data_IF_216807178827
#
_entry.id   IF_216807178827
#
_cell.length_a   1.000
_cell.length_b   1.000
_cell.length_c   1.000
_cell.angle_alpha   90.00
_cell.angle_beta   90.00
_cell.angle_gamma   90.00
#
_symmetry.space_group_name_H-M   'P 1'
#
loop_
_entity.id
_entity.type
_entity.pdbx_description
1 polymer ?
#
# COMPACT_ATOMS: atom_id res chain seq x y z
N UNK A 1 33.97 8.86 40.36
CA UNK A 1 34.32 8.81 38.86
C UNK A 1 34.79 9.69 37.55
N UNK A 2 35.70 10.17 37.48
CA UNK A 2 35.87 10.94 35.66
C UNK A 2 34.98 10.33 35.14
N UNK A 3 34.09 11.01 33.93
CA UNK A 3 33.67 10.56 33.09
C UNK A 3 34.76 10.30 32.56
N UNK A 4 35.53 9.53 31.71
CA UNK A 4 37.02 9.21 30.86
C UNK A 4 36.26 9.45 29.69
N UNK A 5 36.53 10.94 29.17
CA UNK A 5 36.20 11.20 28.08
C UNK A 5 36.91 10.68 26.40
N UNK A 6 37.61 9.42 27.10
CA UNK A 6 38.35 8.51 25.64
C UNK A 6 37.64 9.36 24.42
N UNK A 7 36.75 8.75 24.44
CA UNK A 7 35.69 8.47 22.92
C UNK A 7 35.95 10.14 22.60
N UNK A 8 35.77 11.45 23.55
CA UNK A 8 36.24 12.60 22.83
C UNK A 8 37.57 12.78 21.70
N UNK A 9 38.42 12.42 22.30
CA UNK A 9 39.69 11.99 21.64
C UNK A 9 40.42 11.44 20.41
N UNK A 10 38.83 10.40 20.51
CA UNK A 10 38.28 9.67 18.93
C UNK A 10 37.50 10.55 18.09
N UNK A 11 37.95 11.31 17.05
CA UNK A 11 37.16 12.00 16.19
C UNK A 11 36.96 11.26 15.18
N UNK A 12 37.37 10.23 14.70
CA UNK A 12 37.99 9.71 13.70
C UNK A 12 37.61 7.96 13.79
N UNK A 13 36.90 7.40 12.73
CA UNK A 13 36.75 5.81 13.21
C UNK A 13 37.82 5.36 12.87
N UNK A 14 37.96 4.33 14.21
CA UNK A 14 39.06 2.88 14.51
C UNK A 14 38.96 2.02 15.59
N UNK A 15 39.27 1.75 15.83
CA UNK A 15 39.31 -0.04 16.47
C UNK A 15 38.52 0.13 17.23
N UNK A 16 38.18 0.94 18.37
CA UNK A 16 37.28 1.43 19.03
C UNK A 16 35.53 1.76 18.88
N UNK A 17 35.38 2.33 17.55
CA UNK A 17 34.48 2.76 16.83
C UNK A 17 33.69 1.91 16.01
N UNK A 18 34.72 0.45 15.89
CA UNK A 18 34.10 -0.61 15.54
C UNK A 18 33.21 -2.20 15.82
N UNK A 19 33.06 -1.89 17.20
CA UNK A 19 32.79 -2.74 17.97
C UNK A 19 31.08 -2.52 18.05
N UNK A 20 30.82 -1.59 18.25
CA UNK A 20 29.84 -0.90 17.75
C UNK A 20 28.86 -0.65 16.48
N UNK A 21 29.59 -0.73 15.81
CA UNK A 21 29.11 -0.02 14.60
C UNK A 21 28.42 -1.58 13.27
N UNK A 22 27.33 -0.97 13.78
CA UNK A 22 26.34 -1.89 12.59
C UNK A 22 26.72 -2.04 11.28
N UNK A 23 27.64 -1.35 10.57
CA UNK A 23 27.77 -1.31 9.30
C UNK A 23 29.33 -2.19 8.95
N UNK A 24 29.74 -2.80 9.95
CA UNK A 24 30.43 -4.01 9.68
C UNK A 24 29.85 -5.35 9.60
N UNK A 25 28.71 -5.67 9.63
CA UNK A 25 27.99 -6.42 9.24
C UNK A 25 26.30 -6.35 9.55
N UNK A 26 25.82 -5.95 8.23
CA UNK A 26 24.23 -5.88 8.36
C UNK A 26 23.67 -7.29 8.72
N UNK A 27 23.87 -8.90 8.09
CA UNK A 27 23.73 -9.63 7.97
C UNK A 27 23.00 -10.18 9.59
N UNK A 28 23.51 -9.53 10.44
CA UNK A 28 23.39 -10.20 11.81
C UNK A 28 21.68 -9.31 12.53
N UNK A 29 21.20 -8.68 11.20
CA UNK A 29 20.35 -8.02 11.83
C UNK A 29 18.96 -8.98 11.11
N UNK A 30 18.55 -9.44 12.21
CA UNK A 30 17.57 -10.77 11.56
C UNK A 30 16.18 -10.40 11.83
N UNK A 31 15.63 -9.40 12.27
CA UNK A 31 14.29 -8.68 13.00
C UNK A 31 13.96 -7.71 12.01
N UNK A 32 12.61 -7.57 12.08
CA UNK A 32 11.85 -6.01 11.55
C UNK A 32 12.77 -5.05 12.40
N UNK A 33 13.06 -3.84 12.25
CA UNK A 33 13.66 -2.74 12.89
C UNK A 33 12.62 -1.56 12.20
N UNK A 34 12.63 -0.53 13.15
CA UNK A 34 11.85 1.14 12.96
C UNK A 34 13.43 1.73 12.87
N UNK A 35 13.68 2.79 12.11
CA UNK A 35 14.42 3.19 11.52
C UNK A 35 13.97 4.75 12.08
N UNK A 36 14.58 5.07 13.13
CA UNK A 36 14.64 6.76 13.66
C UNK A 36 15.91 7.89 13.45
N UNK A 37 16.01 8.53 12.91
CA UNK A 37 17.26 9.47 13.24
C UNK A 37 16.96 11.17 13.22
N UNK A 38 17.47 11.80 13.46
CA UNK A 38 17.46 13.53 13.82
C UNK A 38 17.96 14.24 12.38
N UNK A 39 17.56 15.09 11.97
CA UNK A 39 18.14 15.77 11.21
C UNK A 39 18.92 16.67 11.16
N UNK A 40 19.48 16.87 12.21
CA UNK A 40 20.24 18.25 13.00
C UNK A 40 21.41 16.85 13.49
N UNK A 41 21.43 15.47 13.32
CA UNK A 41 22.19 14.13 13.38
C UNK A 41 23.95 14.28 12.98
N UNK A 42 24.82 14.53 13.15
CA UNK A 42 26.06 14.32 12.38
C UNK A 42 26.28 12.52 11.60
N UNK A 43 25.12 12.12 12.21
CA UNK A 43 24.97 10.52 11.55
C UNK A 43 23.88 10.51 10.59
N UNK A 44 23.64 11.26 9.80
CA UNK A 44 22.07 11.64 9.08
C UNK A 44 22.34 10.22 7.96
N UNK A 45 23.30 9.64 7.39
CA UNK A 45 23.47 8.99 6.27
C UNK A 45 23.20 7.51 6.85
N UNK A 46 22.79 7.37 8.38
CA UNK A 46 23.18 5.90 8.98
C UNK A 46 21.60 5.06 8.76
N UNK A 47 20.11 5.71 8.55
CA UNK A 47 19.15 5.62 8.13
C UNK A 47 19.25 5.18 6.86
N UNK A 48 20.01 5.67 6.01
CA UNK A 48 19.81 5.89 4.32
C UNK A 48 20.94 4.71 3.99
N UNK A 49 21.66 4.14 4.57
CA UNK A 49 22.74 3.36 4.69
C UNK A 49 22.17 2.09 4.69
N UNK A 50 21.71 1.85 6.01
CA UNK A 50 20.96 0.83 6.65
C UNK A 50 19.75 0.46 6.05
N UNK A 51 18.76 1.00 5.48
CA UNK A 51 17.50 0.87 4.30
C UNK A 51 18.33 -0.07 3.12
N UNK A 52 19.69 0.38 2.56
CA UNK A 52 20.06 -0.09 1.22
C UNK A 52 20.83 -1.25 1.61
N UNK A 53 21.59 -1.52 2.88
CA UNK A 53 22.67 -2.40 3.26
C UNK A 53 22.03 -4.06 3.84
N UNK A 54 20.79 -3.57 4.19
CA UNK A 54 19.71 -4.86 5.04
C UNK A 54 19.60 -6.08 3.90
N UNK A 55 19.62 -7.31 4.08
CA UNK A 55 19.19 -8.38 2.87
C UNK A 55 18.06 -8.76 3.96
N UNK A 56 17.10 -8.80 2.63
CA UNK A 56 15.47 -8.96 3.06
C UNK A 56 15.75 -10.38 2.54
N UNK A 57 14.78 -11.20 3.28
CA UNK A 57 14.25 -12.79 1.88
C UNK A 57 12.72 -12.12 1.16
N UNK A 58 12.83 -12.71 0.43
CA UNK A 58 10.72 -13.21 -0.04
C UNK A 58 9.83 -13.16 1.32
N UNK A 59 8.93 -12.54 0.83
CA UNK A 59 7.81 -12.86 2.08
C UNK A 59 6.82 -12.83 0.91
N UNK A 60 6.04 -13.83 1.12
CA UNK A 60 4.83 -14.64 0.37
C UNK A 60 3.63 -14.42 1.22
N UNK A 61 2.47 -13.70 0.40
CA UNK A 61 1.35 -13.36 1.07
C UNK A 61 0.37 -14.35 0.33
N UNK A 62 -0.44 -15.06 1.21
CA UNK A 62 -1.28 -15.53 0.38
C UNK A 62 -2.78 -15.88 1.39
N UNK A 63 -3.88 -14.67 1.07
CA UNK A 63 -5.27 -14.15 1.84
C UNK A 63 -5.77 -13.03 1.64
N UNK A 64 -6.15 -12.47 2.59
CA UNK A 64 -6.82 -11.19 2.69
C UNK A 64 -6.16 -10.26 3.92
N UNK A 65 -5.70 -9.59 3.15
CA UNK A 65 -4.80 -8.47 4.33
C UNK A 65 -6.07 -7.38 4.78
N UNK A 66 -5.82 -7.15 6.22
CA UNK A 66 -6.24 -6.52 7.15
C UNK A 66 -6.16 -5.38 7.66
N UNK A 67 -6.49 -3.87 7.64
CA UNK A 67 -6.48 -3.28 8.38
C UNK A 67 -6.81 -2.22 9.40
N UNK A 68 -7.02 -2.20 10.12
CA UNK A 68 -7.43 -1.72 11.88
C UNK A 68 -6.94 -0.23 11.58
N UNK A 69 -7.75 0.45 11.94
CA UNK A 69 -7.27 1.79 12.03
C UNK A 69 -8.61 2.54 13.26
N UNK A 70 -8.21 3.44 13.72
CA UNK A 70 -9.13 4.15 15.42
C UNK A 70 -8.85 5.63 14.43
N UNK A 71 -10.25 5.78 14.27
CA UNK A 71 -10.19 7.61 13.60
C UNK A 71 -11.46 7.93 13.84
N UNK A 72 -11.60 9.32 13.86
CA UNK A 72 -12.75 10.18 13.27
C UNK A 72 -13.04 10.77 12.21
N UNK A 73 -14.27 10.94 12.19
CA UNK A 73 -14.63 12.16 11.12
C UNK A 73 -15.28 13.64 11.67
N UNK A 74 -15.31 14.50 10.80
CA UNK A 74 -15.60 15.92 11.12
C UNK A 74 -17.03 15.74 10.29
N UNK A 75 -17.74 14.72 9.86
CA UNK A 75 -19.26 14.81 9.16
C UNK A 75 -19.83 13.62 9.49
N UNK A 76 -20.91 13.57 9.35
CA UNK A 76 -21.87 12.08 9.81
C UNK A 76 -21.55 11.06 8.49
N UNK A 77 -20.67 11.38 7.75
CA UNK A 77 -20.27 10.40 6.92
C UNK A 77 -18.41 10.37 6.87
N UNK A 78 -18.41 9.78 5.56
CA UNK A 78 -17.02 9.32 5.57
C UNK A 78 -16.61 7.84 4.31
N UNK A 79 -15.86 8.32 3.87
CA UNK A 79 -15.03 6.96 3.08
C UNK A 79 -13.51 6.72 3.35
N UNK A 80 -13.56 5.73 3.58
CA UNK A 80 -11.53 5.28 3.79
C UNK A 80 -11.22 4.45 2.43
N UNK A 81 -10.57 4.51 1.51
CA UNK A 81 -9.95 3.84 0.62
C UNK A 81 -8.59 3.49 0.98
N UNK A 82 -8.45 2.45 1.49
CA UNK A 82 -6.80 1.80 1.75
C UNK A 82 -6.13 0.69 0.22
N UNK A 83 -5.13 1.40 0.20
CA UNK A 83 -4.35 0.81 -1.14
C UNK A 83 -3.10 0.40 -0.48
N UNK A 84 -2.59 -1.33 -0.71
CA UNK A 84 -1.89 -1.55 -0.02
C UNK A 84 -0.80 -2.13 -1.83
N UNK A 85 0.68 -1.00 -1.54
CA UNK A 85 1.17 -1.40 -2.58
C UNK A 85 2.54 -1.75 -2.53
N UNK A 86 3.56 -2.53 -3.75
CA UNK A 86 4.61 -2.54 -3.59
C UNK A 86 5.57 -1.62 -4.25
N UNK A 87 6.34 -1.21 -3.45
CA UNK A 87 7.19 -0.32 -4.12
C UNK A 87 8.46 -1.46 -4.70
N UNK A 88 8.46 -1.53 -5.90
CA UNK A 88 9.64 -2.53 -6.54
C UNK A 88 11.05 -1.73 -6.24
N UNK A 89 12.28 -2.42 -6.22
CA UNK A 89 13.31 -1.90 -6.09
C UNK A 89 14.00 -1.80 -7.36
N UNK A 90 14.05 -2.47 -8.21
CA UNK A 90 14.51 -2.62 -9.53
C UNK A 90 13.87 -0.96 -10.53
N UNK A 91 12.83 -1.25 -10.43
CA UNK A 91 11.87 -0.03 -11.36
C UNK A 91 11.50 1.00 -10.87
N UNK A 92 11.92 1.16 -9.36
CA UNK A 92 10.69 2.08 -8.33
C UNK A 92 9.70 2.70 -8.49
N UNK A 93 8.69 1.53 -9.33
CA UNK A 93 7.04 1.54 -9.86
C UNK A 93 6.19 1.10 -8.53
N UNK A 94 5.61 1.77 -8.08
CA UNK A 94 4.49 1.35 -7.09
C UNK A 94 3.29 0.90 -7.66
N UNK A 95 3.10 -0.64 -7.52
CA UNK A 95 2.60 -1.60 -8.10
C UNK A 95 1.35 -1.98 -7.19
N UNK A 96 -0.10 -1.47 -7.44
CA UNK A 96 -1.03 -2.02 -6.31
C UNK A 96 -1.01 -3.51 -6.43
N UNK A 97 -1.12 -3.92 -5.42
CA UNK A 97 -1.38 -5.26 -4.71
C UNK A 97 -2.94 -5.62 -4.00
N UNK A 98 -2.90 -4.76 -3.60
CA UNK A 98 -4.29 -5.02 -2.71
C UNK A 98 -5.10 -3.60 -2.45
N UNK A 99 -6.27 -3.71 -2.46
CA UNK A 99 -7.16 -2.86 -1.72
C UNK A 99 -8.61 -2.88 -0.97
N UNK A 100 -8.64 -2.37 -0.05
CA UNK A 100 -10.07 -2.08 0.67
C UNK A 100 -10.86 -1.07 0.76
N UNK A 101 -12.18 -0.65 0.86
CA UNK A 101 -12.74 0.43 0.57
C UNK A 101 -14.03 0.31 1.59
N UNK A 102 -14.37 1.29 2.62
CA UNK A 102 -14.94 1.05 3.32
C UNK A 102 -15.96 2.83 3.47
N UNK A 103 -16.75 2.31 3.32
CA UNK A 103 -18.11 3.58 3.76
C UNK A 103 -18.06 3.20 5.30
N UNK A 104 -17.99 4.76 6.02
CA UNK A 104 -17.60 4.44 7.39
C UNK A 104 -19.26 4.17 8.15
N UNK A 105 -20.02 4.46 7.48
CA UNK A 105 -21.62 4.81 8.41
C UNK A 105 -21.89 2.63 8.09
N UNK A 106 -20.93 1.96 7.40
CA UNK A 106 -21.36 0.61 7.58
C UNK A 106 -20.25 -0.22 8.56
N UNK A 107 -19.63 0.81 9.06
CA UNK A 107 -18.54 0.24 10.03
C UNK A 107 -18.98 -0.63 11.01
N UNK A 108 -20.14 -0.56 11.65
CA UNK A 108 -20.86 -1.73 12.53
C UNK A 108 -21.59 -2.57 11.79
N UNK A 109 -22.13 -2.39 10.91
CA UNK A 109 -23.12 -3.33 10.31
C UNK A 109 -23.40 -3.01 8.34
N UNK A 110 -23.36 -3.96 7.13
CA UNK A 110 -23.45 -3.62 6.43
C UNK A 110 -24.94 -3.54 5.92
N UNK A 111 -25.88 -4.32 6.90
CA UNK A 111 -27.18 -4.70 6.93
C UNK A 111 -27.84 -3.24 7.73
N UNK A 112 -26.94 -2.04 8.51
CA UNK A 112 -28.00 -1.68 8.69
C UNK A 112 -26.73 -0.42 9.39
N UNK A 113 -26.74 0.04 8.04
CA UNK A 113 -26.04 1.28 8.31
C UNK A 113 -26.29 2.65 9.35
N UNK A 114 -25.51 2.99 10.01
CA UNK A 114 -25.59 4.28 10.71
C UNK A 114 -24.89 5.72 10.28
N UNK A 115 -25.30 6.63 10.54
CA UNK A 115 -24.75 8.03 10.63
C UNK A 115 -23.84 7.75 11.77
N UNK A 116 -22.31 8.21 11.13
CA UNK A 116 -21.22 8.67 12.51
C UNK A 116 -21.73 9.87 13.59
N UNK A 117 -21.16 9.96 14.70
CA UNK A 117 -21.15 10.62 15.60
C UNK A 117 -19.73 11.87 15.07
N UNK A 118 -20.58 13.13 15.15
CA UNK A 118 -19.16 13.92 14.57
C UNK A 118 -18.05 14.18 15.74
N UNK A 119 -16.93 13.91 15.40
CA UNK A 119 -15.55 14.06 15.89
C UNK A 119 -15.43 12.68 17.28
N UNK A 120 -16.28 12.28 17.30
CA UNK A 120 -16.17 10.67 17.89
C UNK A 120 -15.02 9.81 17.42
N UNK A 121 -14.02 9.18 18.03
CA UNK A 121 -13.44 8.45 17.81
C UNK A 121 -13.91 6.98 18.13
N UNK A 122 -13.89 6.40 16.94
CA UNK A 122 -14.45 5.01 16.40
C UNK A 122 -13.38 3.82 16.06
N UNK A 123 -12.93 2.75 16.28
CA UNK A 123 -12.06 1.53 15.28
C UNK A 123 -12.78 1.42 14.28
N UNK A 124 -11.89 1.23 13.10
CA UNK A 124 -12.99 0.52 11.62
C UNK A 124 -11.51 -0.90 11.47
N UNK A 125 -12.64 -2.14 10.87
CA UNK A 125 -11.07 -3.23 10.40
C UNK A 125 -11.40 -3.10 8.72
N UNK A 126 -10.91 -3.01 8.40
CA UNK A 126 -10.73 -2.90 6.54
C UNK A 126 -10.37 -4.25 6.44
N UNK A 127 -10.74 -5.00 5.61
CA UNK A 127 -10.57 -6.27 4.82
C UNK A 127 -10.05 -5.84 3.69
N UNK A 128 -9.17 -6.14 3.12
CA UNK A 128 -9.13 -5.60 1.51
C UNK A 128 -8.73 -7.14 0.92
N UNK A 129 -8.51 -6.91 -0.19
CA UNK A 129 -9.11 -7.80 -1.43
C UNK A 129 -8.15 -9.06 -1.30
N UNK A 130 -8.56 -10.20 -1.46
CA UNK A 130 -7.86 -11.57 -0.85
C UNK A 130 -5.95 -11.14 -2.31
N UNK A 131 -5.23 -11.76 -2.19
CA UNK A 131 -3.60 -11.27 -2.62
C UNK A 131 -2.95 -12.76 -2.48
N UNK A 132 -2.31 -13.24 -3.98
CA UNK A 132 -1.69 -14.26 -3.69
C UNK A 132 -0.30 -13.94 -4.15
N UNK A 133 0.96 -12.90 -3.62
CA UNK A 133 1.79 -12.54 -4.12
C UNK A 133 3.02 -12.50 -3.15
N UNK A 134 3.99 -12.98 -4.05
CA UNK A 134 5.56 -13.17 -3.77
C UNK A 134 6.33 -11.43 -3.41
N UNK A 135 6.49 -11.00 -2.24
CA UNK A 135 7.25 -9.74 -2.54
C UNK A 135 8.64 -9.79 -2.39
N UNK A 136 9.39 -9.77 -3.56
CA UNK A 136 11.06 -9.86 -3.72
C UNK A 136 11.70 -9.33 -2.72
N UNK A 137 12.69 -9.34 -1.99
CA UNK A 137 13.52 -9.19 -1.25
C UNK A 137 13.98 -7.64 -2.23
N UNK A 138 14.15 -6.73 -0.73
CA UNK A 138 14.72 -5.19 -0.68
C UNK A 138 12.88 -3.92 -1.85
N UNK A 139 12.08 -4.94 -2.15
CA UNK A 139 11.10 -4.40 -2.26
C UNK A 139 10.26 -3.92 -1.12
N UNK A 140 9.88 -2.74 -1.28
CA UNK A 140 8.95 -1.97 0.33
C UNK A 140 7.55 -2.31 0.07
N UNK A 141 6.77 -2.15 0.82
CA UNK A 141 5.51 -2.34 1.19
C UNK A 141 4.63 -0.75 1.60
N UNK A 142 4.24 -0.23 0.72
CA UNK A 142 3.28 1.09 1.23
C UNK A 142 2.01 1.15 1.52
N UNK A 143 1.50 1.40 2.20
CA UNK A 143 -0.14 1.33 2.67
C UNK A 143 -0.20 2.93 2.24
N UNK A 144 -1.29 3.42 1.56
CA UNK A 144 -2.02 4.58 1.04
C UNK A 144 -3.38 4.46 1.38
N UNK A 145 -3.48 5.81 2.26
CA UNK A 145 -4.74 5.99 2.29
C UNK A 145 -5.56 7.41 1.97
N UNK A 146 -7.30 6.98 1.48
CA UNK A 146 -7.62 8.53 1.08
C UNK A 146 -8.69 8.07 1.27
N UNK A 147 -9.76 9.37 1.41
CA UNK A 147 -11.31 9.77 1.48
C UNK A 147 -12.17 9.76 -0.09
N UNK A 148 -11.23 9.53 -0.97
CA UNK A 148 -11.96 9.21 -1.92
C UNK A 148 -11.70 8.16 -3.44
N UNK A 149 -12.12 7.75 -3.95
CA UNK A 149 -11.57 6.91 -5.24
C UNK A 149 -12.27 6.91 -6.26
N UNK A 150 -12.40 7.88 -7.05
CA UNK A 150 -13.11 7.72 -8.52
C UNK A 150 -12.00 7.91 -9.55
N UNK A 151 -12.44 6.61 -10.31
CA UNK A 151 -13.82 6.94 -10.89
C UNK A 151 -14.25 5.38 -10.35
N UNK A 152 -13.39 4.69 -9.23
CA UNK A 152 -13.89 3.49 -8.73
C UNK A 152 -15.00 3.28 -7.91
N UNK A 153 -15.01 3.98 -6.82
CA UNK A 153 -16.16 4.75 -6.07
C UNK A 153 -16.97 5.80 -5.64
N UNK A 154 -17.69 5.86 -5.69
CA UNK A 154 -18.96 7.07 -5.64
C UNK A 154 -18.16 8.15 -4.35
N UNK A 155 -18.03 9.49 -4.47
CA UNK A 155 -17.77 10.04 -3.42
C UNK A 155 -18.86 10.07 -2.20
N UNK A 156 -18.61 10.13 -1.22
CA UNK A 156 -19.54 10.45 -0.19
C UNK A 156 -20.36 11.91 -0.18
N UNK A 157 -21.36 11.83 -0.08
CA UNK A 157 -22.10 13.22 -0.05
C UNK A 157 -21.88 14.45 0.41
N UNK A 158 -21.17 14.19 1.37
CA UNK A 158 -20.24 15.43 2.10
C UNK A 158 -18.82 14.88 1.82
N UNK A 159 -18.20 15.91 1.82
CA UNK A 159 -16.40 16.04 1.57
C UNK A 159 -15.98 15.95 3.44
N UNK A 160 -15.76 14.88 3.78
CA UNK A 160 -14.96 14.59 4.93
C UNK A 160 -13.38 14.62 5.26
N UNK A 161 -13.25 15.68 6.35
CA UNK A 161 -11.92 15.50 6.85
C UNK A 161 -11.85 13.77 8.04
N UNK A 162 -10.65 12.83 7.93
CA UNK A 162 -10.86 11.83 8.65
C UNK A 162 -9.29 12.34 9.18
N UNK A 163 -9.26 12.07 10.84
CA UNK A 163 -8.08 11.95 11.85
C UNK A 163 -7.62 10.72 12.43
N UNK A 164 -6.80 10.13 12.25
CA UNK A 164 -6.21 8.92 12.09
C UNK A 164 -5.26 8.92 13.65
N UNK A 165 -5.91 8.31 14.94
CA UNK A 165 -5.08 8.71 15.85
C UNK A 165 -4.07 6.96 16.48
N UNK A 166 -2.72 7.54 16.51
CA UNK A 166 -1.63 6.74 17.11
C UNK A 166 -1.25 7.10 18.62
N UNK A 167 -2.68 6.67 19.27
CA UNK A 167 -2.13 6.69 20.73
C UNK A 167 -1.72 5.82 21.29
N UNK A 168 -2.10 4.66 20.65
CA UNK A 168 -1.40 3.00 21.25
C UNK A 168 -0.94 2.49 20.24
N UNK A 169 0.17 1.54 20.65
CA UNK A 169 0.76 0.47 19.35
C UNK A 169 -0.23 0.00 18.98
N UNK A 170 -1.20 -0.93 19.25
CA UNK A 170 -2.57 -1.28 18.81
C UNK A 170 -4.38 -0.30 18.17
N UNK A 171 -3.88 0.99 18.32
CA UNK A 171 -4.65 1.68 17.65
C UNK A 171 -4.24 1.75 16.05
N UNK A 172 -3.91 1.89 15.62
CA UNK A 172 -3.60 1.25 14.46
C UNK A 172 -2.69 0.44 13.48
N UNK A 173 -3.41 -0.66 12.87
CA UNK A 173 -1.66 -2.29 12.62
C UNK A 173 -2.82 -2.53 11.07
N UNK A 174 -1.86 -3.09 10.21
CA UNK A 174 -1.89 -3.99 9.36
C UNK A 174 -1.05 -5.00 8.99
N UNK A 175 -2.17 -6.10 9.07
CA UNK A 175 -2.02 -7.60 9.48
C UNK A 175 -2.10 -8.27 8.37
N UNK A 176 -1.12 -8.64 7.90
CA UNK A 176 -0.52 -9.36 6.53
C UNK A 176 -0.89 -10.43 6.41
N UNK A 177 -1.39 -11.60 5.51
CA UNK A 177 -1.06 -13.39 5.65
C UNK A 177 -0.67 -13.89 5.28
N UNK A 178 0.62 -13.72 5.49
CA UNK A 178 1.98 -14.59 5.26
C UNK A 178 1.27 -15.93 5.38
N UNK A 179 2.28 -16.68 4.51
CA UNK A 179 1.88 -18.27 3.80
C UNK A 179 2.91 -18.81 4.99
N UNK A 180 2.38 -19.84 5.49
CA UNK A 180 3.08 -20.68 6.98
C UNK A 180 3.40 -22.15 5.69
N UNK A 181 3.94 -22.37 6.25
CA UNK A 181 5.40 -23.64 5.39
C UNK A 181 4.35 -24.82 5.56
N UNK A 182 3.19 -24.99 6.90
CA UNK A 182 2.41 -26.07 6.66
C UNK A 182 2.00 -26.18 5.50
N UNK A 183 1.68 -24.89 4.36
CA UNK A 183 1.06 -24.77 3.08
C UNK A 183 1.74 -24.81 1.52
N UNK A 184 3.09 -24.92 1.96
CA UNK A 184 4.23 -25.02 1.17
C UNK A 184 4.07 -25.83 -0.09
N UNK A 185 3.08 -27.10 0.35
CA UNK A 185 2.97 -28.29 -0.93
C UNK A 185 1.90 -27.68 -2.18
N UNK A 186 3.19 -27.15 -2.94
CA UNK A 186 2.78 -26.86 -4.68
C UNK A 186 1.66 -28.23 -4.50
N UNK A 187 0.50 -27.84 -5.23
CA UNK A 187 -0.37 -28.58 -6.33
C UNK A 187 0.26 -28.94 -8.17
N UNK A 188 1.42 -29.38 -8.32
CA UNK A 188 1.51 -29.30 -9.63
C UNK A 188 0.78 -29.54 -10.20
N UNK A 189 -0.62 -28.75 -10.59
CA UNK A 189 -1.65 -29.02 -11.45
C UNK A 189 -0.86 -28.89 -13.13
N UNK A 190 -1.84 -29.70 -14.27
CA UNK A 190 -1.54 -29.11 -15.56
C UNK A 190 -1.60 -27.82 -15.71
N UNK A 191 -1.10 -27.46 -16.82
CA UNK A 191 -1.62 -26.05 -17.39
C UNK A 191 -3.28 -26.36 -17.48
N UNK A 192 -3.78 -24.74 -17.43
CA UNK A 192 -5.81 -24.68 -17.04
C UNK A 192 -5.69 -25.30 -18.80
N UNK A 193 -6.28 -26.20 -19.08
CA UNK A 193 -7.27 -26.41 -20.01
C UNK A 193 -8.03 -25.05 -20.53
N UNK A 194 -8.00 -24.63 -21.27
CA UNK A 194 -8.86 -23.50 -21.83
C UNK A 194 -8.94 -23.61 -23.47
N UNK A 195 -10.81 -23.11 -23.74
CA UNK A 195 -10.56 -23.36 -25.24
C UNK A 195 -9.83 -21.88 -25.99
N UNK A 196 -9.99 -22.81 -27.42
CA UNK A 196 -8.53 -21.96 -28.17
C UNK A 196 -10.09 -20.61 -28.05
N UNK A 197 -9.18 -19.59 -28.07
CA UNK A 197 -9.69 -18.48 -28.59
C UNK A 197 -10.97 -18.06 -30.10
N UNK A 198 -11.83 -17.55 -30.33
CA UNK A 198 -11.95 -17.92 -31.56
C UNK A 198 -11.17 -16.40 -32.32
N UNK A 199 -10.70 -17.28 -33.20
CA UNK A 199 -10.24 -16.58 -34.47
C UNK A 199 -10.73 -14.97 -34.72
N UNK A 200 -10.52 -13.71 -34.33
CA UNK A 200 -10.83 -12.49 -34.69
C UNK A 200 -9.78 -11.47 -35.70
N UNK A 201 -10.30 -10.55 -36.23
CA UNK A 201 -9.54 -9.64 -37.24
C UNK A 201 -9.84 -8.51 -37.33
N UNK A 202 -9.05 -8.36 -36.39
CA UNK A 202 -9.53 -6.32 -36.29
C UNK A 202 -9.42 -5.59 -37.41
N UNK A 203 -10.14 -5.55 -37.70
CA UNK A 203 -11.04 -4.32 -38.26
C UNK A 203 -10.40 -2.68 -38.02
N UNK A 204 -10.32 -2.22 -37.05
CA UNK A 204 -9.89 -1.29 -36.42
C UNK A 204 -9.39 -1.50 -35.27
N UNK A 205 -8.57 -0.33 -34.83
CA UNK A 205 -8.18 -0.50 -33.49
C UNK A 205 -8.86 0.50 -32.36
N UNK A 206 -8.82 -0.13 -31.25
CA UNK A 206 -9.67 0.38 -30.40
C UNK A 206 -8.77 1.75 -29.75
N UNK A 207 -9.36 3.06 -29.34
CA UNK A 207 -8.74 4.12 -28.94
C UNK A 207 -9.87 4.64 -27.35
N UNK A 208 -9.18 4.96 -26.94
CA UNK A 208 -9.40 5.85 -24.97
C UNK A 208 -8.32 7.34 -25.46
N UNK A 209 -9.55 8.08 -25.08
CA UNK A 209 -9.47 9.59 -25.24
C UNK A 209 -9.87 9.86 -23.79
N UNK A 210 -8.68 10.34 -22.66
CA UNK A 210 -9.78 10.79 -21.47
C UNK A 210 -8.79 12.76 -21.05
N UNK A 211 -10.29 13.21 -21.24
CA UNK A 211 -10.08 14.41 -20.64
C UNK A 211 -10.75 15.30 -19.51
N UNK A 212 -9.70 15.97 -18.61
CA UNK A 212 -10.11 16.77 -17.57
C UNK A 212 -10.24 18.01 -17.44
N UNK A 213 -11.44 18.59 -17.72
CA UNK A 213 -11.71 20.02 -17.48
C UNK A 213 -11.97 20.60 -15.68
N UNK A 214 -11.36 21.60 -15.62
CA UNK A 214 -11.58 22.28 -14.23
C UNK A 214 -12.09 23.88 -15.06
N UNK A 215 -13.14 23.91 -14.54
CA UNK A 215 -13.83 25.04 -14.41
C UNK A 215 -13.33 26.00 -12.83
N UNK A 216 -12.31 26.98 -13.09
CA UNK A 216 -11.66 27.47 -12.21
C UNK A 216 -12.56 29.00 -11.18
N UNK A 217 -13.89 29.36 -11.91
CA UNK A 217 -14.77 29.97 -11.72
C UNK A 217 -16.06 29.32 -10.75
N UNK A 218 -16.85 28.27 -11.35
CA UNK A 218 -17.35 27.43 -10.79
C UNK A 218 -17.32 26.26 -9.96
N UNK A 219 -15.80 26.03 -9.81
CA UNK A 219 -14.52 24.92 -9.02
C UNK A 219 -15.20 23.18 -9.57
N UNK A 220 -16.47 23.47 -11.18
CA UNK A 220 -16.78 22.15 -11.53
C UNK A 220 -15.53 21.75 -12.22
N UNK A 221 -15.66 20.21 -11.66
CA UNK A 221 -13.93 19.20 -12.29
C UNK A 221 -15.32 18.41 -13.28
N UNK A 222 -15.06 18.64 -14.51
CA UNK A 222 -15.66 17.38 -15.33
C UNK A 222 -14.44 16.64 -16.31
N UNK A 223 -15.20 15.36 -15.90
CA UNK A 223 -14.36 13.87 -16.23
C UNK A 223 -14.64 13.58 -17.78
N UNK A 224 -14.16 13.78 -18.83
CA UNK A 224 -14.46 13.31 -20.42
C UNK A 224 -14.10 11.62 -20.70
N UNK A 225 -14.71 11.01 -20.76
CA UNK A 225 -13.54 9.44 -21.60
C UNK A 225 -14.78 9.50 -22.02
N UNK A 226 -13.61 9.50 -23.78
CA UNK A 226 -14.23 8.96 -25.27
C UNK A 226 -13.76 7.93 -25.25
N UNK A 227 -14.72 6.55 -25.26
CA UNK A 227 -14.18 5.17 -25.87
C UNK A 227 -14.70 4.83 -27.40
N UNK A 228 -14.06 3.94 -27.80
CA UNK A 228 -14.12 3.47 -29.53
C UNK A 228 -13.31 2.32 -29.10
N UNK A 229 -14.66 1.29 -29.17
CA UNK A 229 -13.29 -0.10 -29.05
C UNK A 229 -13.25 -0.85 -30.35
N UNK A 230 -12.93 0.10 -31.21
CA UNK A 230 -12.44 -0.49 -32.37
C UNK A 230 -13.48 -1.21 -33.03
N UNK A 231 -13.20 -1.97 -34.08
CA UNK A 231 -13.99 -3.08 -34.38
C UNK A 231 -13.61 -4.55 -35.05
N UNK A 232 -14.10 -5.44 -34.89
CA UNK A 232 -13.39 -6.98 -34.76
C UNK A 232 -14.64 -7.78 -35.53
N UNK A 233 -13.95 -8.33 -36.60
CA UNK A 233 -15.11 -9.12 -37.70
C UNK A 233 -14.72 -10.73 -36.86
N UNK A 234 -15.86 -11.67 -36.59
CA UNK A 234 -15.84 -13.24 -35.95
C UNK A 234 -15.90 -14.01 -37.91
N UNK A 235 -15.77 -15.09 -37.32
CA UNK A 235 -15.69 -16.39 -38.51
C UNK A 235 -16.85 -16.08 -39.24
N UNK A 236 -17.91 -16.31 -38.53
CA UNK A 236 -19.11 -15.94 -38.95
C UNK A 236 -19.62 -14.79 -39.52
N UNK A 237 -18.89 -13.53 -39.70
CA UNK A 237 -19.34 -12.53 -40.68
C UNK A 237 -19.60 -11.30 -39.50
N UNK A 238 -20.08 -11.66 -38.42
CA UNK A 238 -20.25 -10.79 -37.18
C UNK A 238 -19.41 -9.41 -37.05
N UNK A 239 -19.54 -8.31 -37.10
CA UNK A 239 -18.67 -7.30 -37.02
C UNK A 239 -18.65 -6.36 -35.66
#
# INVERSE_FOLDING_TARGET
MPLDFYWIKLQNRNEYWRHGSVCEDYSKILCPILLIGGLADLYNSSIFRLMNKLKYENYELFGCPTVKLNLSSNTNYGLICVRLCMIDEKSSSSILISRGILELTHYKSHEHPQLLNIDEIFNVEIILSGICVCIPAGSRLRLALSTSYWPIVWPAPQLSTLTIYFNELSSCTLTLPCLNEKYSTRNDFDLPEICQGIPKNDLRDSSINRFRIFDEISEIITLKINEDCGSTEYPDGLI
#
